data_IF_057324163124
#
_entry.id   IF_057324163124
#
_cell.length_a   1.000
_cell.length_b   1.000
_cell.length_c   1.000
_cell.angle_alpha   90.00
_cell.angle_beta   90.00
_cell.angle_gamma   90.00
#
_symmetry.space_group_name_H-M   'P 1'
#
loop_
_entity.id
_entity.type
_entity.pdbx_description
1 polymer ?
#
# COMPACT_ATOMS: atom_id res chain seq x y z
N UNK A 1 -53.53 46.52 34.19
CA UNK A 1 -53.10 45.96 33.07
C UNK A 1 -51.45 45.63 32.76
N UNK A 2 -50.88 45.29 32.76
CA UNK A 2 -49.15 44.95 33.07
C UNK A 2 -48.81 45.04 31.63
N UNK A 3 -47.98 46.02 31.00
CA UNK A 3 -47.61 46.22 29.92
C UNK A 3 -46.27 45.42 29.64
N UNK A 4 -46.52 44.18 28.74
CA UNK A 4 -45.35 43.39 28.59
C UNK A 4 -44.38 43.98 27.05
N UNK A 5 -42.86 43.91 27.88
CA UNK A 5 -42.11 44.83 27.09
C UNK A 5 -41.71 44.34 25.41
N UNK A 6 -42.36 44.80 24.28
CA UNK A 6 -42.20 44.54 23.18
C UNK A 6 -41.02 44.70 22.45
N UNK A 7 -39.83 44.57 23.41
CA UNK A 7 -38.42 44.69 22.65
C UNK A 7 -38.38 43.62 21.44
N UNK A 8 -38.82 43.59 20.48
CA UNK A 8 -38.86 42.69 19.26
C UNK A 8 -36.93 42.42 19.08
N UNK A 9 -36.70 40.96 18.57
CA UNK A 9 -35.37 40.45 17.95
C UNK A 9 -34.70 41.44 17.47
N UNK A 10 -33.55 42.11 17.49
CA UNK A 10 -32.78 43.38 17.03
C UNK A 10 -31.97 42.76 15.94
N UNK A 11 -31.94 43.27 15.11
CA UNK A 11 -31.25 42.96 13.75
C UNK A 11 -29.60 42.39 14.52
N UNK A 12 -29.26 43.46 14.87
CA UNK A 12 -27.58 42.59 15.96
C UNK A 12 -27.74 41.62 16.63
N UNK A 13 -28.65 41.34 17.62
CA UNK A 13 -28.58 40.17 18.11
C UNK A 13 -29.24 39.31 17.07
N UNK A 14 -29.83 39.21 15.78
CA UNK A 14 -29.68 38.33 15.06
C UNK A 14 -28.20 37.95 14.20
N UNK A 15 -28.14 38.82 13.96
CA UNK A 15 -26.45 39.10 13.44
C UNK A 15 -25.42 38.46 14.40
N UNK A 16 -25.24 38.66 15.25
CA UNK A 16 -24.56 38.14 16.69
C UNK A 16 -24.87 36.67 16.63
N UNK A 17 -26.06 36.10 16.59
CA UNK A 17 -26.67 34.58 17.07
C UNK A 17 -26.06 34.20 15.08
N UNK A 18 -26.14 34.66 14.12
CA UNK A 18 -25.45 33.86 13.08
C UNK A 18 -24.32 33.43 13.17
N UNK A 19 -23.20 34.72 13.37
CA UNK A 19 -21.41 34.51 13.68
C UNK A 19 -21.51 33.30 14.35
N UNK A 20 -22.03 33.61 15.74
CA UNK A 20 -21.97 32.22 16.45
C UNK A 20 -22.20 31.05 16.50
N UNK A 21 -23.04 30.96 15.59
CA UNK A 21 -23.67 29.73 14.99
C UNK A 21 -22.27 29.45 14.05
N UNK A 22 -22.05 30.19 13.01
CA UNK A 22 -21.39 29.72 11.76
C UNK A 22 -20.04 29.55 12.76
N UNK A 23 -19.13 30.08 13.76
CA UNK A 23 -18.32 29.55 14.27
C UNK A 23 -18.04 28.24 14.77
N UNK A 24 -19.08 28.08 15.63
CA UNK A 24 -19.93 26.86 16.45
C UNK A 24 -19.67 25.64 15.51
N UNK A 25 -20.16 25.94 14.53
CA UNK A 25 -20.41 24.82 12.99
C UNK A 25 -19.36 24.64 12.47
N UNK A 26 -18.26 25.51 12.35
CA UNK A 26 -17.30 25.40 11.70
C UNK A 26 -16.26 24.97 12.38
N UNK A 27 -16.18 24.90 13.55
CA UNK A 27 -15.12 24.55 14.47
C UNK A 27 -15.75 22.57 14.90
N UNK A 28 -17.02 22.55 14.83
CA UNK A 28 -17.28 21.04 14.71
C UNK A 28 -16.89 20.58 13.60
N UNK A 29 -17.38 21.11 12.61
CA UNK A 29 -16.79 20.61 11.17
C UNK A 29 -15.29 20.45 11.20
N UNK A 30 -14.67 20.93 11.84
CA UNK A 30 -12.90 20.35 11.80
C UNK A 30 -12.49 19.60 12.44
N UNK A 31 -13.46 19.28 13.84
CA UNK A 31 -13.22 18.55 14.70
C UNK A 31 -13.99 17.07 14.08
N UNK A 32 -15.27 16.84 13.35
CA UNK A 32 -15.82 16.16 12.84
C UNK A 32 -14.77 15.38 11.82
N UNK A 33 -14.09 16.34 10.93
CA UNK A 33 -13.30 15.90 9.80
C UNK A 33 -11.70 15.16 10.11
N UNK A 34 -11.61 15.64 11.01
CA UNK A 34 -9.93 15.23 12.09
C UNK A 34 -10.37 13.69 12.10
N UNK A 35 -11.66 13.41 12.81
CA UNK A 35 -12.04 12.23 13.66
C UNK A 35 -11.90 11.11 11.98
N UNK A 36 -13.10 11.68 11.09
CA UNK A 36 -13.02 10.98 9.82
C UNK A 36 -11.41 10.70 9.44
N UNK A 37 -10.73 11.66 8.92
CA UNK A 37 -9.37 11.59 8.76
C UNK A 37 -8.61 10.10 9.82
N UNK A 38 -8.72 10.49 10.93
CA UNK A 38 -8.32 9.49 11.82
C UNK A 38 -9.15 7.96 11.39
N UNK A 39 -9.99 7.77 11.24
CA UNK A 39 -10.60 6.57 11.06
C UNK A 39 -10.12 6.00 9.99
N UNK A 40 -10.09 6.94 8.88
CA UNK A 40 -9.82 6.24 7.56
C UNK A 40 -8.22 5.84 7.30
N UNK A 41 -7.04 6.24 8.31
CA UNK A 41 -6.33 6.14 8.68
C UNK A 41 -6.35 4.66 8.73
N UNK A 42 -6.82 4.31 10.37
CA UNK A 42 -6.71 3.65 10.87
C UNK A 42 -7.37 2.18 10.10
N UNK A 43 -8.23 2.51 9.55
CA UNK A 43 -8.69 1.26 8.31
C UNK A 43 -7.92 0.76 7.47
N UNK A 44 -6.80 2.08 7.01
CA UNK A 44 -5.76 1.32 6.09
C UNK A 44 -4.83 0.96 6.58
N UNK A 45 -5.11 0.77 7.89
CA UNK A 45 -3.85 0.21 8.95
C UNK A 45 -4.22 -1.22 8.78
N UNK A 46 -5.40 -1.59 8.78
CA UNK A 46 -6.17 -3.15 9.03
C UNK A 46 -6.42 -3.59 8.12
N UNK A 47 -5.96 -2.91 6.92
CA UNK A 47 -6.38 -3.59 5.51
C UNK A 47 -4.79 -4.22 5.33
N UNK A 48 -3.83 -3.23 5.30
CA UNK A 48 -2.43 -3.36 5.17
C UNK A 48 -2.25 -4.77 6.28
N UNK A 49 -2.59 -4.79 7.34
CA UNK A 49 -2.16 -5.69 8.71
C UNK A 49 -2.69 -6.50 7.94
N UNK A 50 -3.87 -6.98 7.50
CA UNK A 50 -4.81 -8.25 6.88
C UNK A 50 -4.32 -8.56 5.78
N UNK A 51 -3.78 -7.77 4.75
CA UNK A 51 -2.83 -8.38 4.22
C UNK A 51 -2.07 -8.95 4.26
N UNK A 52 -1.09 -8.26 4.54
CA UNK A 52 0.63 -9.37 4.69
C UNK A 52 0.36 -10.37 5.87
N UNK A 53 -0.54 -10.08 6.95
CA UNK A 53 -0.69 -11.47 7.87
C UNK A 53 -1.46 -12.55 7.07
N UNK A 54 -1.98 -12.40 6.33
CA UNK A 54 -2.46 -13.36 5.49
C UNK A 54 -1.62 -14.17 4.22
N UNK A 55 -0.73 -13.48 3.68
CA UNK A 55 -0.01 -13.89 2.64
C UNK A 55 1.52 -14.51 3.64
N UNK A 56 1.55 -13.46 4.11
CA UNK A 56 3.15 -14.22 5.43
C UNK A 56 2.50 -15.58 5.75
N UNK A 57 1.07 -15.70 6.11
CA UNK A 57 0.92 -16.97 6.81
C UNK A 57 0.80 -17.81 6.00
N UNK A 58 -0.05 -17.74 4.64
CA UNK A 58 0.35 -18.79 3.59
C UNK A 58 1.67 -19.09 3.19
N UNK A 59 2.68 -18.48 2.83
CA UNK A 59 3.75 -18.91 2.42
C UNK A 59 4.62 -19.30 3.46
N UNK A 60 4.37 -19.01 5.00
CA UNK A 60 4.87 -19.61 6.49
C UNK A 60 4.50 -21.02 6.69
N UNK A 61 3.23 -21.46 6.04
CA UNK A 61 2.40 -22.42 6.39
C UNK A 61 2.86 -23.93 5.35
N UNK A 62 3.16 -23.41 3.69
CA UNK A 62 4.19 -23.74 3.23
C UNK A 62 5.44 -24.24 3.46
N UNK A 63 6.13 -23.40 3.50
CA UNK A 63 7.75 -24.04 4.13
C UNK A 63 7.82 -24.57 5.02
N UNK A 64 7.09 -24.72 6.53
CA UNK A 64 6.92 -25.03 7.54
C UNK A 64 6.46 -26.85 7.22
N UNK A 65 4.77 -26.89 6.42
CA UNK A 65 4.27 -28.05 6.52
C UNK A 65 5.17 -29.15 5.27
N UNK A 66 5.63 -28.66 4.15
CA UNK A 66 6.11 -29.40 3.15
C UNK A 66 7.46 -29.35 3.32
N UNK A 67 8.13 -28.74 4.04
CA UNK A 67 9.69 -28.64 4.35
C UNK A 67 10.50 -28.21 3.41
N UNK A 68 10.28 -26.67 3.94
CA UNK A 68 11.70 -26.24 2.48
C UNK A 68 12.62 -27.01 2.61
N UNK A 69 13.55 -27.01 1.36
CA UNK A 69 14.68 -27.54 1.53
C UNK A 69 15.88 -26.75 0.48
N UNK A 70 15.77 -26.51 -0.70
CA UNK A 70 16.10 -25.34 -1.41
C UNK A 70 15.58 -24.14 -1.36
N UNK A 71 15.90 -23.22 -2.23
CA UNK A 71 15.35 -21.63 -2.75
C UNK A 71 16.11 -21.31 -4.01
N UNK A 72 15.36 -21.04 -5.07
CA UNK A 72 15.80 -19.90 -6.00
C UNK A 72 15.59 -19.00 -6.19
N UNK A 73 16.52 -17.90 -5.78
CA UNK A 73 15.80 -16.13 -6.25
C UNK A 73 16.19 -15.75 -7.65
N UNK A 74 15.71 -14.89 -8.01
CA UNK A 74 15.72 -14.19 -9.27
C UNK A 74 15.09 -12.80 -9.26
N UNK A 75 16.27 -12.58 -10.20
CA UNK A 75 15.61 -10.85 -10.20
C UNK A 75 15.75 -10.58 -11.86
N UNK A 76 14.35 -10.08 -12.40
CA UNK A 76 14.11 -9.24 -13.33
C UNK A 76 14.23 -7.60 -13.35
N UNK A 77 15.24 -6.90 -13.73
CA UNK A 77 14.99 -5.56 -13.68
C UNK A 77 13.77 -4.80 -14.68
N UNK A 78 13.97 -3.51 -13.96
CA UNK A 78 13.03 -3.00 -14.87
C UNK A 78 13.31 -2.47 -16.00
N UNK A 79 12.38 -3.25 -17.29
CA UNK A 79 12.82 -2.62 -18.57
C UNK A 79 11.32 -1.36 -18.94
N UNK A 80 11.70 -0.44 -19.01
CA UNK A 80 10.75 1.21 -19.21
C UNK A 80 11.59 1.44 -21.04
N UNK A 81 12.01 1.08 -21.96
CA UNK A 81 12.60 1.09 -23.04
C UNK A 81 11.08 1.83 -24.14
N UNK A 82 10.04 1.26 -23.78
CA UNK A 82 9.25 1.25 -24.52
C UNK A 82 8.08 1.64 -23.15
N UNK A 83 7.44 3.10 -23.69
CA UNK A 83 6.22 3.48 -22.60
C UNK A 83 4.99 3.11 -22.83
N UNK A 84 4.91 2.35 -24.04
CA UNK A 84 3.64 1.60 -24.36
C UNK A 84 3.40 0.23 -23.60
N UNK A 85 4.80 -0.33 -23.50
CA UNK A 85 4.74 -2.13 -22.94
C UNK A 85 6.22 -2.18 -22.02
N UNK A 86 5.57 -1.32 -20.99
CA UNK A 86 6.27 -1.30 -19.33
C UNK A 86 6.72 -2.78 -19.19
N UNK A 87 8.17 -3.54 -18.75
CA UNK A 87 8.18 -4.57 -18.37
C UNK A 87 8.37 -4.83 -17.07
N UNK A 88 7.51 -5.23 -16.17
CA UNK A 88 7.95 -4.90 -14.77
C UNK A 88 8.75 -5.05 -13.76
N UNK A 89 9.58 -4.74 -12.89
CA UNK A 89 10.18 -5.42 -12.19
C UNK A 89 10.29 -6.16 -11.16
N UNK A 90 10.42 -7.53 -11.59
CA UNK A 90 9.93 -8.97 -10.88
C UNK A 90 11.40 -9.48 -9.78
N UNK A 91 10.71 -9.85 -8.60
CA UNK A 91 11.51 -10.27 -7.86
C UNK A 91 10.81 -11.89 -7.75
N UNK A 92 11.51 -12.72 -7.49
CA UNK A 92 10.58 -14.39 -7.61
C UNK A 92 11.95 -15.53 -6.71
N UNK A 93 11.35 -15.81 -5.78
CA UNK A 93 11.45 -16.79 -5.04
C UNK A 93 11.04 -18.41 -5.41
N UNK A 94 11.63 -19.40 -5.93
CA UNK A 94 11.19 -20.75 -6.08
C UNK A 94 11.27 -21.57 -4.77
N UNK A 95 10.70 -21.82 -4.59
CA UNK A 95 10.47 -22.69 -3.03
C UNK A 95 10.52 -24.20 -3.68
N UNK A 96 11.55 -24.72 -3.26
CA UNK A 96 11.43 -26.61 -3.07
C UNK A 96 11.29 -27.11 -2.22
N UNK A 97 10.42 -27.98 -1.92
CA UNK A 97 10.10 -29.20 -0.94
C UNK A 97 10.06 -30.61 -0.89
N UNK A 98 10.18 -30.80 0.41
CA UNK A 98 10.85 -32.15 0.47
C UNK A 98 9.94 -33.64 0.06
N UNK A 99 8.49 -32.93 -0.11
CA UNK A 99 7.69 -34.09 -1.35
C UNK A 99 8.26 -33.58 -2.70
N UNK A 100 8.80 -32.72 -3.10
CA UNK A 100 9.24 -32.40 -4.43
C UNK A 100 8.10 -31.96 -5.01
N UNK A 101 7.12 -31.04 -3.96
CA UNK A 101 6.69 -29.76 -5.21
C UNK A 101 7.51 -28.28 -5.09
N UNK A 102 7.10 -27.79 -5.52
CA UNK A 102 7.74 -26.23 -6.35
C UNK A 102 6.59 -25.47 -5.90
N UNK A 103 6.84 -24.28 -4.95
CA UNK A 103 5.46 -22.98 -5.00
C UNK A 103 6.75 -21.53 -5.56
N UNK A 104 6.17 -20.21 -5.57
CA UNK A 104 6.77 -19.33 -6.29
C UNK A 104 5.92 -17.94 -5.77
N UNK A 105 7.02 -17.44 -4.99
CA UNK A 105 6.38 -16.28 -4.46
C UNK A 105 7.15 -14.81 -5.54
N UNK A 106 6.67 -14.76 -6.62
CA UNK A 106 7.14 -13.36 -7.67
C UNK A 106 6.38 -12.20 -7.08
N UNK A 107 7.13 -11.17 -6.94
CA UNK A 107 6.51 -9.09 -7.06
C UNK A 107 7.32 -8.74 -7.79
N UNK A 108 5.87 -8.45 -8.54
CA UNK A 108 5.52 -7.42 -9.62
C UNK A 108 5.87 -6.08 -9.54
N UNK A 109 6.64 -4.98 -9.93
CA UNK A 109 6.76 -3.68 -9.43
C UNK A 109 7.04 -3.01 -10.55
N UNK A 110 6.08 -1.99 -10.81
CA UNK A 110 6.44 -0.80 -11.68
C UNK A 110 6.35 0.63 -10.72
N UNK A 111 7.32 1.47 -10.84
CA UNK A 111 7.40 2.77 -10.12
C UNK A 111 7.02 3.71 -10.90
N UNK A 112 5.95 4.45 -10.59
CA UNK A 112 6.13 5.67 -11.13
C UNK A 112 7.96 6.82 -11.22
N UNK A 113 7.57 7.40 -11.86
CA UNK A 113 8.74 8.41 -11.98
C UNK A 113 8.69 9.41 -10.97
N UNK A 114 9.15 9.67 -10.22
CA UNK A 114 8.82 10.66 -8.93
C UNK A 114 9.77 11.72 -9.47
N UNK A 115 8.41 12.59 -9.20
CA UNK A 115 8.96 14.34 -9.35
C UNK A 115 10.28 15.14 -10.08
N UNK A 116 10.09 14.83 -11.47
CA UNK A 116 10.96 15.20 -12.53
C UNK A 116 10.26 16.55 -13.13
N UNK A 117 11.09 18.06 -12.93
CA UNK A 117 10.98 19.23 -13.47
C UNK A 117 10.21 19.17 -14.28
N UNK A 118 9.16 18.56 -15.37
CA UNK A 118 8.59 19.03 -16.26
C UNK A 118 7.67 20.09 -16.59
N UNK A 119 7.35 21.23 -17.14
CA UNK A 119 7.14 22.14 -17.21
C UNK A 119 5.60 22.17 -17.58
N UNK A 120 4.88 20.91 -17.70
CA UNK A 120 3.41 20.46 -18.41
C UNK A 120 3.08 19.97 -17.09
N UNK A 121 1.38 20.25 -17.10
CA UNK A 121 0.82 19.86 -16.66
C UNK A 121 0.09 18.73 -17.50
N UNK A 122 0.74 17.68 -17.50
CA UNK A 122 0.30 16.70 -18.58
C UNK A 122 -1.03 15.72 -17.96
N UNK A 123 -1.75 16.04 -18.74
CA UNK A 123 -3.16 14.80 -18.43
C UNK A 123 -3.01 13.28 -18.67
N UNK A 124 -1.56 12.76 -18.55
CA UNK A 124 -1.44 11.49 -19.22
C UNK A 124 -0.45 10.94 -18.73
N UNK A 125 -0.03 10.10 -18.16
CA UNK A 125 1.13 9.23 -18.17
C UNK A 125 2.18 9.30 -19.37
N UNK A 126 2.89 10.21 -20.10
CA UNK A 126 4.14 9.70 -21.22
C UNK A 126 5.17 8.60 -20.86
N UNK A 127 5.54 8.53 -20.25
CA UNK A 127 6.13 7.57 -19.64
C UNK A 127 5.44 6.33 -19.41
N UNK A 128 4.22 6.22 -19.30
CA UNK A 128 3.37 4.92 -19.50
C UNK A 128 3.76 4.51 -17.77
N UNK A 129 4.64 4.56 -16.86
CA UNK A 129 5.10 4.62 -15.95
C UNK A 129 3.99 4.55 -15.01
N UNK A 130 3.08 3.77 -14.74
CA UNK A 130 1.48 4.13 -13.81
C UNK A 130 2.56 3.14 -12.82
N UNK A 131 1.93 3.38 -11.23
CA UNK A 131 2.48 2.49 -10.12
C UNK A 131 1.69 1.51 -10.08
N UNK A 132 2.21 0.42 -9.95
CA UNK A 132 1.69 -0.98 -9.94
C UNK A 132 2.41 -1.90 -9.32
N UNK A 133 1.41 -2.23 -8.47
CA UNK A 133 2.15 -3.69 -7.10
C UNK A 133 1.39 -4.79 -7.20
N UNK A 134 2.23 -6.20 -7.38
CA UNK A 134 1.81 -7.12 -7.13
C UNK A 134 2.19 -8.20 -6.54
N UNK A 135 1.95 -9.09 -5.26
CA UNK A 135 2.51 -10.07 -5.03
C UNK A 135 1.65 -11.54 -5.24
N UNK A 136 2.42 -12.51 -6.14
CA UNK A 136 2.14 -13.24 -6.66
C UNK A 136 2.62 -15.03 -5.78
N UNK A 137 1.93 -15.29 -5.40
CA UNK A 137 2.30 -17.11 -4.52
C UNK A 137 0.93 -18.08 -4.85
N UNK A 138 2.22 -18.99 -5.40
CA UNK A 138 1.46 -20.28 -5.77
C UNK A 138 2.17 -21.76 -6.20
N UNK A 139 1.54 -22.72 -6.73
CA UNK A 139 2.13 -23.46 -7.83
C UNK A 139 2.63 -22.96 -8.73
N UNK A 140 3.81 -23.19 -9.84
CA UNK A 140 4.09 -23.17 -11.19
C UNK A 140 2.56 -23.83 -11.95
N UNK A 141 2.39 -22.45 -13.03
CA UNK A 141 1.17 -22.75 -13.55
C UNK A 141 0.00 -22.35 -12.72
N UNK A 142 -0.50 -22.01 -11.25
CA UNK A 142 -1.50 -21.97 -10.94
C UNK A 142 -1.26 -20.84 -9.83
N UNK A 143 -0.32 -19.60 -9.78
CA UNK A 143 -0.32 -18.52 -9.00
C UNK A 143 -1.78 -17.68 -8.58
N UNK A 144 -2.15 -17.61 -7.52
CA UNK A 144 -2.72 -16.20 -6.83
C UNK A 144 -2.05 -14.84 -6.84
N UNK A 145 -2.99 -14.01 -7.68
CA UNK A 145 -2.26 -12.42 -7.54
C UNK A 145 -2.78 -12.06 -6.25
N UNK A 146 -1.48 -11.39 -5.33
CA UNK A 146 -2.37 -10.59 -4.25
C UNK A 146 -1.99 -9.30 -4.48
N UNK A 147 -3.24 -8.64 -5.01
CA UNK A 147 -2.62 -6.79 -5.28
C UNK A 147 -2.95 -6.32 -3.89
N UNK A 148 -2.12 -5.51 -3.98
CA UNK A 148 -1.96 -4.34 -2.28
C UNK A 148 -3.10 -3.85 -2.36
N UNK A 149 -3.52 -3.73 -0.69
CA UNK A 149 -4.87 -2.98 -0.84
C UNK A 149 -4.96 -1.50 -1.18
N UNK A 150 -6.07 -0.96 -1.89
CA UNK A 150 -6.36 0.23 -2.75
C UNK A 150 -7.01 1.20 -1.29
N UNK A 151 -5.44 2.10 -0.73
CA UNK A 151 -5.38 2.88 0.13
C UNK A 151 -6.16 4.42 -0.45
N UNK A 152 -5.69 4.34 -1.57
CA UNK A 152 -6.04 5.88 -2.18
C UNK A 152 -4.77 5.89 -3.39
N UNK A 153 -4.80 7.26 -3.75
CA UNK A 153 -3.84 7.77 -5.36
C UNK A 153 -4.23 8.96 -5.31
N UNK A 154 -2.70 9.29 -6.06
CA UNK A 154 -2.12 10.92 -6.43
C UNK A 154 -1.87 10.73 -7.76
N UNK A 155 -1.74 11.83 -8.67
CA UNK A 155 -1.26 11.81 -9.99
C UNK A 155 0.06 12.81 -9.71
N UNK A 156 1.41 12.93 -9.84
CA UNK A 156 2.41 13.48 -10.15
C UNK A 156 2.41 14.61 -11.65
N UNK A 157 3.21 15.56 -11.63
CA UNK A 157 3.51 16.58 -12.11
C UNK A 157 2.99 16.08 -13.88
N UNK A 158 3.79 15.04 -14.26
CA UNK A 158 3.77 14.18 -15.33
C UNK A 158 2.34 13.51 -15.37
N UNK A 159 1.21 13.49 -14.94
CA UNK A 159 -0.02 12.92 -15.38
C UNK A 159 0.27 11.48 -14.75
N UNK A 160 1.08 10.59 -14.23
CA UNK A 160 1.20 9.30 -13.78
C UNK A 160 0.58 9.38 -12.29
N UNK A 161 0.44 8.26 -12.47
CA UNK A 161 -0.72 7.51 -11.39
C UNK A 161 0.06 7.11 -10.33
N UNK A 162 0.11 7.68 -9.09
CA UNK A 162 1.14 6.82 -7.31
C UNK A 162 0.31 6.62 -6.28
N UNK A 163 0.42 5.10 -6.40
CA UNK A 163 -0.45 4.80 -5.39
C UNK A 163 -0.33 5.48 -3.59
N UNK A 164 -0.71 5.50 -3.09
CA UNK A 164 -0.83 6.12 -1.64
C UNK A 164 0.37 4.80 -0.91
N UNK A 165 -0.01 3.69 -0.80
CA UNK A 165 0.28 2.32 -0.54
C UNK A 165 1.28 2.09 -2.09
N UNK A 166 2.76 1.55 -1.66
CA UNK A 166 3.75 1.21 -2.77
C UNK A 166 4.68 0.50 -2.19
N UNK A 167 5.21 -0.77 -3.25
CA UNK A 167 6.40 -1.73 -2.32
C UNK A 167 8.03 -0.66 -2.64
N UNK A 168 8.42 -0.18 -1.67
CA UNK A 168 9.56 0.85 -1.12
C UNK A 168 10.75 -0.27 -1.65
N UNK A 169 10.79 -1.40 -1.44
CA UNK A 169 11.67 -2.26 -1.02
C UNK A 169 11.50 -3.88 -1.14
N UNK A 170 12.78 -4.55 -2.02
CA UNK A 170 12.38 -5.82 -1.76
C UNK A 170 13.87 -6.56 -1.79
N UNK A 171 14.19 -7.42 -0.72
CA UNK A 171 15.32 -8.08 -0.28
C UNK A 171 15.06 -9.66 -0.25
N UNK A 172 15.29 -10.37 -1.21
CA UNK A 172 15.48 -11.69 -0.51
C UNK A 172 16.81 -12.18 -0.81
N UNK A 173 17.05 -13.58 0.19
CA UNK A 173 18.20 -13.59 0.37
C UNK A 173 18.39 -15.23 1.04
N UNK A 174 18.97 -15.94 0.47
CA UNK A 174 19.22 -17.83 1.04
C UNK A 174 20.65 -18.06 1.34
N UNK A 175 21.09 -17.55 2.71
CA UNK A 175 22.51 -17.70 2.84
C UNK A 175 22.56 -18.16 4.45
N UNK A 176 23.49 -19.02 4.36
CA UNK A 176 24.28 -19.62 6.03
C UNK A 176 22.55 -20.71 5.86
N UNK A 177 22.19 -21.02 4.63
CA UNK A 177 20.96 -22.02 5.41
C UNK A 177 19.85 -21.47 6.30
N UNK A 178 19.49 -20.81 5.62
CA UNK A 178 18.20 -19.31 6.04
C UNK A 178 18.05 -18.67 4.95
N UNK A 179 16.87 -19.09 4.60
CA UNK A 179 15.80 -17.93 3.93
C UNK A 179 15.21 -16.45 4.58
N UNK A 180 15.50 -15.35 4.08
CA UNK A 180 15.18 -14.12 4.62
C UNK A 180 14.08 -13.34 3.19
N UNK A 181 13.51 -13.37 3.44
CA UNK A 181 12.47 -12.35 2.23
C UNK A 181 12.05 -11.15 3.16
N UNK A 182 12.42 -9.95 3.29
CA UNK A 182 11.68 -8.69 3.26
C UNK A 182 11.09 -7.85 2.19
N UNK A 183 9.95 -7.46 2.17
CA UNK A 183 8.70 -6.81 0.85
C UNK A 183 8.38 -5.33 1.54
N UNK A 184 9.12 -4.81 1.58
CA UNK A 184 8.27 -3.43 2.50
C UNK A 184 7.55 -2.34 1.93
N UNK A 185 6.76 -2.16 2.61
CA UNK A 185 5.43 -1.18 2.15
C UNK A 185 5.97 0.47 2.38
N UNK A 186 5.32 1.32 1.08
CA UNK A 186 5.65 2.99 1.99
C UNK A 186 3.94 3.55 1.93
N UNK A 187 3.74 3.92 2.99
CA UNK A 187 2.83 5.27 2.58
C UNK A 187 3.40 6.45 3.11
N UNK A 188 2.36 7.56 2.82
CA UNK A 188 2.59 9.05 3.46
C UNK A 188 2.83 8.83 5.13
N UNK A 189 1.26 8.67 5.31
CA UNK A 189 1.33 8.68 6.89
C UNK A 189 2.00 7.91 7.73
N UNK A 190 2.39 6.76 7.36
CA UNK A 190 3.07 5.93 8.31
C UNK A 190 4.17 5.22 7.93
N UNK A 191 4.89 5.91 6.62
CA UNK A 191 6.56 5.21 6.03
C UNK A 191 6.36 3.92 5.77
N UNK A 192 7.85 3.64 6.23
CA UNK A 192 8.35 2.16 5.89
C UNK A 192 7.73 1.30 7.39
N UNK A 193 6.76 1.34 7.47
CA UNK A 193 6.42 0.72 8.92
C UNK A 193 5.98 -0.78 8.58
N UNK A 194 5.46 -0.88 7.61
CA UNK A 194 5.03 -2.52 7.15
C UNK A 194 5.21 -2.79 6.47
N UNK A 195 5.04 -4.18 5.99
CA UNK A 195 6.11 -5.33 5.03
C UNK A 195 5.81 -6.84 5.46
N UNK A 196 5.42 -7.28 4.08
CA UNK A 196 5.90 -8.94 4.53
C UNK A 196 7.31 -9.33 5.08
N UNK A 197 7.48 -10.39 6.16
CA UNK A 197 9.04 -10.28 6.63
C UNK A 197 8.38 -11.73 6.90
N UNK A 198 9.66 -12.60 5.74
CA UNK A 198 9.67 -14.36 5.98
C UNK A 198 11.59 -14.40 6.65
N UNK A 199 10.81 -15.35 8.13
CA UNK A 199 12.65 -15.77 7.82
C UNK A 199 12.50 -17.31 7.88
N UNK A 200 12.87 -18.39 7.18
CA UNK A 200 12.92 -19.57 7.64
C UNK A 200 14.43 -20.54 7.40
N UNK A 201 14.73 -21.00 8.30
CA UNK A 201 15.88 -22.38 8.13
C UNK A 201 15.12 -22.90 6.80
N UNK A 202 16.57 -23.02 6.05
CA UNK A 202 16.62 -24.56 4.84
C UNK A 202 17.16 -25.45 5.01
N UNK A 203 16.36 -26.61 4.65
CA UNK A 203 16.60 -28.01 5.09
C UNK A 203 16.84 -28.45 6.62
N UNK A 204 15.84 -27.89 7.20
CA UNK A 204 15.62 -28.02 8.63
C UNK A 204 14.94 -29.52 8.76
N UNK A 205 15.92 -30.25 9.55
CA UNK A 205 15.49 -31.79 9.96
C UNK A 205 15.03 -31.47 11.11
N UNK A 206 13.54 -31.41 11.34
CA UNK A 206 12.56 -31.83 12.94
C UNK A 206 13.19 -33.04 13.02
#
# INVERSE_FOLDING_TARGET
MKKLNNKGLTTIELLISFVLLAILVASLYGTVETYKNRQSIEEFKDEIYTYKNLLTKEVQSDLIKKGLIDVKIENTPLDASNSSNIIPEKYKAIFYFKDGSHTVLETTRIVADDYGASAATATTCPSGRNDKFVVSYGTDGNMYDYPLPSVGYGTNDEGCRIEDLRISSINMSATNKVLKIHIIFYHPDFGNKYGINIVTPINFNR
#
